data_IF_290087985434
#
_entry.id   IF_290087985434
#
_cell.length_a   1.000
_cell.length_b   1.000
_cell.length_c   1.000
_cell.angle_alpha   90.00
_cell.angle_beta   90.00
_cell.angle_gamma   90.00
#
_symmetry.space_group_name_H-M   'P 1'
#
loop_
_entity.id
_entity.type
_entity.pdbx_description
1 polymer ?
#
# COMPACT_ATOMS: atom_id res chain seq x y z
N UNK A 1 -28.30 11.28 30.55
CA UNK A 1 -27.35 12.32 30.15
C UNK A 1 -26.27 11.11 30.12
N UNK A 2 -26.19 9.54 30.68
CA UNK A 2 -25.20 8.67 30.00
C UNK A 2 -24.92 8.15 28.51
N UNK A 3 -25.92 7.81 28.14
CA UNK A 3 -25.72 7.17 26.60
C UNK A 3 -24.46 7.69 25.57
N UNK A 4 -24.22 9.18 25.76
CA UNK A 4 -23.73 9.98 25.17
C UNK A 4 -22.18 10.02 25.48
N UNK A 5 -21.99 9.97 26.64
CA UNK A 5 -20.58 9.90 27.15
C UNK A 5 -20.12 8.44 26.65
N UNK A 6 -20.55 7.64 26.96
CA UNK A 6 -20.19 6.52 26.74
C UNK A 6 -19.87 5.87 25.46
N UNK A 7 -20.76 6.49 24.48
CA UNK A 7 -20.71 6.45 22.87
C UNK A 7 -19.01 7.32 22.41
N UNK A 8 -19.11 8.14 22.96
CA UNK A 8 -17.60 9.07 23.25
C UNK A 8 -16.68 8.69 23.39
N UNK A 9 -16.11 8.01 24.39
CA UNK A 9 -15.56 6.91 25.23
C UNK A 9 -14.88 5.98 24.70
N UNK A 10 -15.89 5.00 23.86
CA UNK A 10 -15.68 3.71 23.11
C UNK A 10 -15.45 4.20 21.93
N UNK A 11 -15.64 5.33 20.97
CA UNK A 11 -14.97 6.01 19.83
C UNK A 11 -13.24 6.67 19.81
N UNK A 12 -12.99 7.33 20.92
CA UNK A 12 -11.72 7.37 21.43
C UNK A 12 -10.59 6.28 21.65
N UNK A 13 -11.51 5.30 22.45
CA UNK A 13 -10.40 3.91 22.85
C UNK A 13 -10.45 3.32 21.63
N UNK A 14 -11.44 3.16 20.36
CA UNK A 14 -10.82 2.77 19.10
C UNK A 14 -10.38 3.13 18.50
N UNK A 15 -9.77 4.16 18.27
CA UNK A 15 -9.05 5.29 17.23
C UNK A 15 -7.51 5.03 18.26
N UNK A 16 -7.32 5.55 19.03
CA UNK A 16 -6.22 5.02 19.76
C UNK A 16 -5.20 4.18 19.78
N UNK A 17 -6.45 2.88 20.25
CA UNK A 17 -5.77 1.69 19.81
C UNK A 17 -5.33 1.13 18.49
N UNK A 18 -6.37 1.49 17.50
CA UNK A 18 -6.30 0.99 16.10
C UNK A 18 -5.02 1.99 15.60
N UNK A 19 -4.66 3.30 16.14
CA UNK A 19 -3.70 3.85 15.83
C UNK A 19 -2.17 3.16 16.58
N UNK A 20 -2.64 2.93 17.68
CA UNK A 20 -1.38 2.00 18.52
C UNK A 20 -1.06 0.76 17.70
N UNK A 21 -2.06 -0.10 16.78
CA UNK A 21 -1.42 -1.05 16.27
C UNK A 21 -0.35 -1.03 14.87
N UNK A 22 -0.80 0.41 14.31
CA UNK A 22 0.08 0.56 13.52
C UNK A 22 1.27 1.10 13.73
N UNK A 23 1.53 1.44 14.69
CA UNK A 23 2.74 2.71 15.27
C UNK A 23 4.37 1.88 14.90
N UNK A 24 4.12 0.96 14.63
CA UNK A 24 5.55 0.05 14.70
C UNK A 24 6.06 1.07 12.73
N UNK A 25 7.26 1.52 12.52
CA UNK A 25 7.94 2.18 11.35
C UNK A 25 7.83 1.50 10.34
N UNK A 26 7.65 0.29 10.92
CA UNK A 26 7.64 -0.90 9.97
C UNK A 26 6.14 -0.83 9.37
N UNK A 27 5.39 -0.79 10.05
CA UNK A 27 3.94 -0.77 9.80
C UNK A 27 3.60 0.14 8.26
N UNK A 28 4.18 1.25 9.11
CA UNK A 28 3.95 2.65 8.64
C UNK A 28 4.44 2.58 7.17
N UNK A 29 5.92 2.21 7.11
CA UNK A 29 6.87 1.97 5.89
C UNK A 29 5.75 0.80 4.65
N UNK A 30 5.70 0.25 5.79
CA UNK A 30 4.63 -0.89 4.34
C UNK A 30 3.91 -0.19 3.60
N UNK A 31 2.85 0.07 4.40
CA UNK A 31 1.82 0.85 3.78
C UNK A 31 1.91 1.86 3.18
N UNK A 32 3.21 2.79 3.41
CA UNK A 32 3.49 4.06 2.53
C UNK A 32 4.30 3.91 1.42
N UNK A 33 4.97 2.31 1.63
CA UNK A 33 5.47 1.72 -0.01
C UNK A 33 4.46 1.49 -0.66
N UNK A 34 3.58 0.53 -0.37
CA UNK A 34 2.48 -0.21 -1.17
C UNK A 34 1.75 1.03 -1.76
N UNK A 35 1.45 2.33 -1.12
CA UNK A 35 0.85 2.88 -1.77
C UNK A 35 0.97 3.63 -3.12
N UNK A 36 2.75 4.24 -2.70
CA UNK A 36 3.85 4.61 -3.78
C UNK A 36 3.73 3.28 -4.92
N UNK A 37 4.40 2.32 -4.44
CA UNK A 37 3.91 1.37 -5.38
C UNK A 37 2.37 1.39 -6.16
N UNK A 38 1.39 0.93 -5.71
CA UNK A 38 -0.19 1.42 -6.31
C UNK A 38 0.24 2.80 -7.43
N UNK A 39 0.38 3.74 -6.76
CA UNK A 39 0.55 5.13 -7.27
C UNK A 39 1.89 4.93 -8.84
N UNK A 40 2.74 4.55 -8.83
CA UNK A 40 3.82 4.42 -9.75
C UNK A 40 2.93 3.17 -11.05
N UNK A 41 2.64 1.88 -10.51
CA UNK A 41 1.84 0.80 -11.35
C UNK A 41 0.86 1.62 -11.95
N UNK A 42 0.12 2.59 -11.50
CA UNK A 42 -1.08 3.02 -11.92
C UNK A 42 -0.48 4.07 -13.11
N UNK A 43 0.37 5.17 -13.17
CA UNK A 43 0.87 6.07 -13.74
C UNK A 43 1.38 5.65 -14.55
N UNK A 44 2.52 4.51 -14.96
CA UNK A 44 2.96 3.62 -15.80
C UNK A 44 1.87 3.15 -17.07
N UNK A 45 0.77 2.20 -16.31
CA UNK A 45 -0.29 1.49 -16.70
C UNK A 45 -1.52 3.02 -17.50
N UNK A 46 -1.28 4.42 -17.21
CA UNK A 46 -2.13 4.94 -17.54
C UNK A 46 -1.06 5.74 -18.61
N UNK A 47 0.11 5.91 -18.64
CA UNK A 47 1.20 6.18 -19.52
C UNK A 47 1.23 5.29 -20.67
N UNK A 48 0.92 4.49 -20.43
CA UNK A 48 1.15 2.92 -21.81
C UNK A 48 2.73 2.56 -21.79
N UNK A 49 3.17 2.62 -20.59
CA UNK A 49 4.64 2.12 -20.86
C UNK A 49 4.63 0.98 -20.25
N UNK A 50 4.04 0.07 -19.93
CA UNK A 50 3.83 -0.94 -18.84
C UNK A 50 2.85 -1.38 -18.63
N UNK A 51 2.64 -2.99 -18.72
CA UNK A 51 1.55 -3.54 -18.57
C UNK A 51 1.38 -3.84 -16.78
N UNK A 52 -0.15 -4.80 -16.71
CA UNK A 52 0.40 -4.91 -15.13
C UNK A 52 0.55 -7.13 -14.91
N UNK A 53 1.50 -7.02 -14.56
CA UNK A 53 1.60 -8.43 -14.95
C UNK A 53 0.61 -9.62 -14.01
N UNK A 54 -0.18 -8.87 -12.72
CA UNK A 54 -0.73 -9.46 -12.12
C UNK A 54 -2.16 -9.83 -12.65
N UNK A 55 -2.54 -11.01 -13.65
CA UNK A 55 -3.85 -10.99 -13.81
C UNK A 55 -5.03 -10.86 -13.02
N UNK A 56 -4.86 -10.80 -12.00
CA UNK A 56 -6.27 -10.05 -10.88
C UNK A 56 -6.44 -8.82 -11.08
N UNK A 57 -5.40 -7.99 -10.59
CA UNK A 57 -5.34 -6.57 -10.61
C UNK A 57 -5.59 -5.84 -12.05
N UNK A 58 -5.20 -6.92 -13.25
CA UNK A 58 -5.20 -6.19 -14.88
C UNK A 58 -6.88 -6.19 -14.64
N UNK A 59 -7.43 -7.17 -14.02
CA UNK A 59 -9.49 -7.14 -14.19
C UNK A 59 -9.90 -6.23 -13.48
N UNK A 60 -9.52 -6.04 -12.63
CA UNK A 60 -9.62 -4.63 -11.27
C UNK A 60 -8.90 -3.27 -11.70
N UNK A 61 -8.02 -3.23 -12.78
CA UNK A 61 -7.72 -1.72 -12.88
C UNK A 61 -8.57 -1.73 -14.40
N UNK A 62 -9.16 -2.40 -15.29
CA UNK A 62 -10.03 -2.77 -16.60
C UNK A 62 -11.77 -2.14 -16.16
N UNK A 63 -11.82 -2.51 -14.62
CA UNK A 63 -12.86 -2.02 -14.49
C UNK A 63 -13.30 -0.75 -13.96
N UNK A 64 -11.70 -0.36 -13.13
CA UNK A 64 -11.44 1.28 -12.80
C UNK A 64 -10.05 1.63 -12.43
N UNK A 65 -9.47 2.55 -12.70
CA UNK A 65 -8.35 2.56 -12.29
C UNK A 65 -8.46 3.23 -10.28
N UNK A 66 -8.98 3.66 -10.33
CA UNK A 66 -9.76 3.41 -9.00
C UNK A 66 -9.81 2.24 -8.07
N UNK A 67 -10.76 1.34 -8.88
CA UNK A 67 -10.72 0.17 -8.39
C UNK A 67 -9.43 -0.44 -8.12
N UNK A 68 -8.88 -0.55 -8.40
CA UNK A 68 -7.50 -0.81 -8.96
C UNK A 68 -6.80 -0.86 -7.69
N UNK A 69 -6.57 0.63 -7.47
CA UNK A 69 -5.71 1.20 -6.28
C UNK A 69 -6.75 0.88 -4.98
N UNK A 70 -8.17 0.94 -4.86
CA UNK A 70 -8.95 0.64 -3.92
C UNK A 70 -8.21 -1.03 -3.07
N UNK A 71 -8.77 -1.92 -3.98
CA UNK A 71 -8.77 -3.49 -4.13
C UNK A 71 -7.29 -3.57 -3.47
N UNK A 72 -6.12 -3.10 -4.28
CA UNK A 72 -4.58 -3.12 -3.86
C UNK A 72 -4.31 -2.50 -2.03
N UNK A 73 -5.03 -1.51 -2.09
CA UNK A 73 -5.10 -0.60 -0.44
C UNK A 73 -5.84 -1.66 0.33
N UNK A 74 -6.65 -2.27 0.25
CA UNK A 74 -7.94 -3.12 1.16
C UNK A 74 -7.33 -4.64 1.32
N UNK A 75 -6.26 -4.93 0.41
CA UNK A 75 -5.63 -6.39 0.46
C UNK A 75 -4.35 -6.17 1.82
N UNK A 76 -3.93 -5.31 1.13
CA UNK A 76 -2.34 -4.60 2.07
C UNK A 76 -2.75 -4.53 3.64
N UNK A 77 -4.04 -3.85 3.33
CA UNK A 77 -4.06 -3.35 4.90
C UNK A 77 -5.09 -4.24 5.69
N UNK A 78 -6.09 -5.33 5.32
CA UNK A 78 -6.23 -6.16 5.78
C UNK A 78 -5.42 -7.08 6.16
N UNK A 79 -4.02 -7.84 5.69
CA UNK A 79 -3.15 -8.54 6.02
C UNK A 79 -2.49 -7.63 6.70
N UNK A 80 -2.10 -6.28 6.68
CA UNK A 80 -1.69 -5.86 7.57
C UNK A 80 -2.14 -5.93 8.97
N UNK A 81 -3.49 -5.77 8.81
CA UNK A 81 -4.20 -5.80 10.39
C UNK A 81 -4.12 -7.31 10.67
N UNK A 82 -4.46 -8.18 9.95
CA UNK A 82 -3.98 -9.27 10.80
C UNK A 82 -2.66 -9.89 11.16
N UNK A 83 -1.74 -9.52 10.88
CA UNK A 83 -0.50 -9.25 11.52
C UNK A 83 -0.17 -8.77 12.77
N UNK A 84 -0.96 -7.50 12.68
CA UNK A 84 -1.01 -6.77 14.03
C UNK A 84 -1.39 -7.33 15.06
N UNK A 85 -2.78 -8.09 14.63
CA UNK A 85 -3.34 -8.83 16.01
C UNK A 85 -2.80 -9.91 16.54
N UNK A 86 -2.16 -10.45 15.37
CA UNK A 86 -0.94 -11.70 15.53
C UNK A 86 0.83 -11.33 16.25
N UNK A 87 0.66 -9.57 16.71
CA UNK A 87 1.92 -8.98 16.65
C UNK A 87 3.26 -9.71 17.64
N UNK A 88 2.47 -10.37 18.63
CA UNK A 88 2.86 -11.37 19.66
C UNK A 88 3.83 -12.47 19.14
N UNK A 89 3.43 -13.02 17.95
CA UNK A 89 4.35 -14.02 17.16
C UNK A 89 5.45 -13.37 16.89
N UNK A 90 6.50 -13.86 16.70
CA UNK A 90 7.88 -13.14 15.92
C UNK A 90 8.02 -13.80 14.58
N UNK A 91 6.44 -14.73 13.81
CA UNK A 91 6.83 -14.65 12.68
C UNK A 91 5.93 -13.29 12.10
N UNK A 92 4.83 -13.16 12.33
CA UNK A 92 4.02 -11.70 12.06
C UNK A 92 4.95 -10.14 12.16
N UNK A 93 5.71 -10.10 12.78
CA UNK A 93 6.92 -9.02 12.70
C UNK A 93 7.71 -9.37 11.96
N UNK A 94 8.74 -10.33 11.26
CA UNK A 94 9.78 -10.87 10.12
C UNK A 94 8.77 -10.43 9.53
N UNK A 95 7.01 -10.92 9.04
CA UNK A 95 6.51 -10.99 7.56
C UNK A 95 6.43 -9.27 7.39
N UNK A 96 5.72 -8.42 8.69
CA UNK A 96 5.95 -7.48 8.43
C UNK A 96 7.11 -6.32 8.06
N UNK A 97 8.19 -6.96 8.44
CA UNK A 97 9.86 -6.26 8.01
C UNK A 97 9.42 -6.65 6.55
N UNK A 98 9.71 -8.06 6.19
CA UNK A 98 9.84 -8.36 5.17
C UNK A 98 8.79 -8.18 3.99
N UNK A 99 7.67 -7.83 3.85
CA UNK A 99 6.93 -7.18 3.47
C UNK A 99 7.13 -5.44 2.88
N UNK A 100 7.63 -4.87 4.01
CA UNK A 100 8.46 -3.39 3.94
C UNK A 100 9.36 -3.55 2.60
N UNK A 101 10.03 -4.39 3.33
CA UNK A 101 11.60 -4.48 2.36
C UNK A 101 11.28 -5.06 1.02
N UNK A 102 10.42 -6.07 0.35
CA UNK A 102 10.06 -5.96 -0.74
C UNK A 102 9.78 -5.14 -1.63
N UNK A 103 8.28 -4.15 -0.52
CA UNK A 103 7.97 -3.22 -1.43
C UNK A 103 9.21 -2.04 -1.91
N UNK A 104 9.77 -1.74 -0.80
CA UNK A 104 11.12 -0.94 -1.46
C UNK A 104 11.56 -1.18 -2.03
N UNK A 105 11.99 -2.57 -2.65
CA UNK A 105 12.88 -2.88 -3.42
C UNK A 105 11.86 -2.54 -5.11
N UNK A 106 10.56 -2.71 -5.08
CA UNK A 106 10.01 -2.95 -5.96
C UNK A 106 9.62 -0.79 -5.98
N UNK A 107 9.39 -0.34 -4.70
CA UNK A 107 9.59 1.25 -5.50
C UNK A 107 11.24 1.54 -6.25
N UNK A 108 12.25 1.08 -5.24
CA UNK A 108 13.05 1.95 -6.13
C UNK A 108 13.03 1.29 -8.16
N UNK A 109 13.10 -0.18 -7.92
CA UNK A 109 12.65 -0.48 -9.16
C UNK A 109 11.65 0.56 -10.55
N UNK A 110 10.18 0.60 -9.75
CA UNK A 110 9.66 1.46 -10.49
C UNK A 110 10.37 3.15 -10.57
N UNK A 111 10.93 3.69 -8.91
CA UNK A 111 12.13 5.07 -9.65
C UNK A 111 13.26 5.24 -10.61
N UNK A 112 13.70 4.00 -10.68
CA UNK A 112 14.25 3.64 -11.84
C UNK A 112 13.97 3.11 -13.44
N UNK A 113 13.09 2.99 -13.27
CA UNK A 113 12.09 2.98 -14.73
C UNK A 113 11.93 4.43 -14.71
N UNK A 114 11.21 4.90 -13.80
CA UNK A 114 10.48 6.02 -14.12
C UNK A 114 11.94 7.18 -14.41
N UNK A 115 13.10 7.30 -13.77
CA UNK A 115 14.57 7.78 -14.27
C UNK A 115 14.55 7.93 -15.46
N UNK A 116 14.81 6.69 -15.96
CA UNK A 116 15.14 6.01 -17.69
C UNK A 116 14.47 6.47 -18.33
N UNK A 117 12.91 6.46 -18.38
CA UNK A 117 11.98 6.61 -19.11
C UNK A 117 12.26 8.48 -19.22
N UNK A 118 12.07 9.22 -17.92
CA UNK A 118 12.26 10.35 -18.45
C UNK A 118 13.33 11.16 -18.67
N UNK A 119 14.50 10.38 -18.79
CA UNK A 119 15.89 10.36 -19.48
C UNK A 119 15.75 9.65 -21.35
N UNK A 120 15.05 8.76 -21.30
CA UNK A 120 14.61 8.94 -22.92
C UNK A 120 14.10 9.05 -23.92
N UNK A 121 12.39 9.73 -23.13
CA UNK A 121 11.29 10.38 -23.91
C UNK A 121 11.98 11.42 -24.60
N UNK A 122 12.54 12.25 -24.03
CA UNK A 122 13.23 13.46 -25.27
C UNK A 122 13.70 12.53 -26.67
N UNK A 123 14.20 11.53 -26.57
CA UNK A 123 14.39 10.72 -28.23
C UNK A 123 13.32 10.10 -28.82
N UNK A 124 12.39 9.78 -28.44
CA UNK A 124 10.78 9.33 -29.20
C UNK A 124 10.41 10.40 -29.98
N UNK A 125 10.39 11.55 -29.73
CA UNK A 125 9.35 12.76 -30.53
C UNK A 125 10.56 13.25 -31.56
N UNK A 126 11.58 12.96 -31.59
CA UNK A 126 12.52 13.78 -33.32
C UNK A 126 12.68 12.70 -34.31
#
# INVERSE_FOLDING_TARGET
MGVAATIGQMRGGAWGNRASFYLSPASVALLMLNLLDGLFTLFFLQLGVAEELNPIMREAYEQSPLFFMFSKLVIVNAGLWLLCIHRHLKASRIAIRLGAAVYAVIVVYHLAFLTHLVMHWPQMLT
#
